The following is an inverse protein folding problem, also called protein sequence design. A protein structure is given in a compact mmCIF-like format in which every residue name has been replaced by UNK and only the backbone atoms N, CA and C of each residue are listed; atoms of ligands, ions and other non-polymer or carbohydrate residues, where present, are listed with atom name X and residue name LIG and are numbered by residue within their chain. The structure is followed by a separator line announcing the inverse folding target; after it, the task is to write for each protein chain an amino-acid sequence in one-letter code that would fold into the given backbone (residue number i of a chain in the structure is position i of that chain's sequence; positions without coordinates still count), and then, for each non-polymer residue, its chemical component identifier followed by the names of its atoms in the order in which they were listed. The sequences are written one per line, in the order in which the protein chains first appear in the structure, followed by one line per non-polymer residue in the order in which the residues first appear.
data_IF_453183218813
#
_entry.id   IF_453183218813
#
_cell.length_a   1.000
_cell.length_b   1.000
_cell.length_c   1.000
_cell.angle_alpha   90.00
_cell.angle_beta   90.00
_cell.angle_gamma   90.00
#
_symmetry.space_group_name_H-M   'P 1'
#
loop_
_entity.id
_entity.type
_entity.pdbx_description
1 polymer ?
#
# COMPACT_ATOMS: atom_id res chain seq x y z
N UNK A 1 -34.12 4.77 -38.58
CA UNK A 1 -34.00 6.10 -37.73
C UNK A 1 -33.15 5.30 -36.71
N UNK A 2 -31.87 5.50 -36.95
CA UNK A 2 -30.56 5.28 -35.65
C UNK A 2 -30.75 4.31 -34.57
N UNK A 3 -29.35 3.65 -34.93
CA UNK A 3 -28.28 2.96 -35.12
C UNK A 3 -27.79 2.38 -34.65
N UNK A 4 -27.32 0.53 -34.35
CA UNK A 4 -25.89 0.38 -34.55
C UNK A 4 -24.93 0.82 -33.81
N UNK A 5 -23.91 -0.31 -33.76
CA UNK A 5 -23.17 -1.17 -34.35
C UNK A 5 -22.54 -2.60 -33.44
N UNK A 6 -22.94 -3.63 -34.09
CA UNK A 6 -21.79 -5.13 -34.16
C UNK A 6 -21.48 -5.67 -35.29
N UNK A 7 -20.00 -4.79 -34.93
CA UNK A 7 -19.51 -5.58 -36.35
C UNK A 7 -17.99 -7.12 -35.96
N UNK A 8 -19.19 -7.98 -36.79
CA UNK A 8 -18.54 -8.94 -37.00
C UNK A 8 -17.52 -8.94 -37.83
N UNK A 9 -16.15 -9.93 -37.94
CA UNK A 9 -15.27 -10.00 -38.81
C UNK A 9 -15.47 -10.65 -39.82
N UNK A 10 -15.41 -10.30 -41.19
CA UNK A 10 -15.48 -10.40 -42.31
C UNK A 10 -13.51 -10.70 -42.52
N UNK A 11 -12.99 -12.00 -42.61
CA UNK A 11 -11.51 -12.69 -43.20
C UNK A 11 -11.57 -12.32 -44.84
N UNK A 12 -11.14 -12.06 -45.40
CA UNK A 12 -10.73 -12.15 -47.19
C UNK A 12 -9.37 -12.49 -47.34
N UNK A 13 -9.33 -13.11 -47.83
CA UNK A 13 -8.06 -14.28 -48.21
C UNK A 13 -7.35 -13.73 -49.70
N UNK A 14 -6.13 -12.92 -49.07
CA UNK A 14 -5.56 -12.83 -51.04
C UNK A 14 -3.61 -12.82 -50.49
N UNK A 15 -3.21 -13.59 -50.79
CA UNK A 15 -1.91 -14.02 -50.96
C UNK A 15 -0.65 -13.35 -49.98
N UNK A 16 -0.26 -14.12 -49.33
CA UNK A 16 0.74 -14.13 -48.38
C UNK A 16 2.00 -13.31 -49.00
N UNK A 17 2.75 -12.44 -47.79
CA UNK A 17 4.14 -12.68 -47.32
C UNK A 17 4.41 -11.66 -46.35
N UNK A 18 5.60 -11.63 -45.23
CA UNK A 18 5.03 -11.52 -43.91
C UNK A 18 5.01 -10.28 -43.59
N UNK A 19 4.98 -9.98 -42.22
CA UNK A 19 4.43 -9.06 -41.57
C UNK A 19 5.78 -8.95 -40.54
N UNK A 20 6.24 -8.10 -41.11
CA UNK A 20 7.58 -7.52 -39.88
C UNK A 20 6.86 -6.37 -39.81
N UNK A 21 6.97 -5.82 -38.26
CA UNK A 21 6.47 -5.07 -37.45
C UNK A 21 8.00 -3.75 -37.08
N UNK A 22 7.79 -2.47 -38.27
CA UNK A 22 9.06 -1.46 -38.09
C UNK A 22 7.98 -0.44 -36.97
N UNK A 23 8.42 0.83 -36.48
CA UNK A 23 8.28 1.31 -35.28
C UNK A 23 7.56 2.81 -35.91
N UNK A 24 6.45 3.39 -35.40
CA UNK A 24 5.66 4.79 -35.72
C UNK A 24 6.81 6.07 -35.11
N UNK A 25 7.54 6.47 -35.80
CA UNK A 25 8.27 8.10 -35.63
C UNK A 25 7.74 8.40 -36.41
N UNK A 26 6.66 10.14 -36.30
CA UNK A 26 6.84 11.21 -36.26
C UNK A 26 5.74 11.93 -37.45
N UNK A 27 4.52 11.98 -36.36
CA UNK A 27 3.36 12.87 -37.30
C UNK A 27 4.02 14.06 -37.27
N UNK A 28 4.39 14.81 -38.43
CA UNK A 28 4.89 16.46 -38.71
C UNK A 28 3.41 16.61 -39.60
N UNK A 29 2.99 17.46 -39.71
CA UNK A 29 1.46 18.10 -40.58
C UNK A 29 1.98 18.66 -42.11
N UNK A 30 1.18 17.91 -42.72
CA UNK A 30 1.36 18.47 -44.38
C UNK A 30 -0.20 19.53 -44.72
N UNK A 31 0.19 21.26 -44.55
CA UNK A 31 -0.96 21.66 -45.37
C UNK A 31 0.08 22.96 -46.03
N UNK A 32 0.43 22.80 -47.29
CA UNK A 32 0.27 23.52 -48.23
C UNK A 32 -0.79 23.88 -48.73
N UNK A 33 -0.99 25.58 -48.98
CA UNK A 33 -1.41 26.13 -49.62
C UNK A 33 -0.52 27.34 -50.24
N UNK A 34 -0.57 27.64 -51.71
CA UNK A 34 0.13 28.33 -52.59
C UNK A 34 -0.13 30.12 -52.29
N UNK A 35 0.69 31.00 -51.92
CA UNK A 35 0.29 32.20 -52.78
C UNK A 35 1.51 32.91 -52.49
N UNK A 36 2.16 33.34 -54.04
CA UNK A 36 3.44 33.97 -54.39
C UNK A 36 3.52 35.21 -53.78
N UNK A 37 4.43 35.63 -52.69
CA UNK A 37 5.00 37.42 -52.85
C UNK A 37 6.64 36.51 -52.18
N UNK A 38 6.99 37.40 -52.62
CA UNK A 38 8.89 37.56 -53.10
C UNK A 38 8.90 38.17 -51.13
N UNK A 39 9.76 37.80 -50.48
CA UNK A 39 10.73 37.53 -49.50
C UNK A 39 11.70 36.74 -49.23
N UNK A 40 13.03 36.98 -49.13
CA UNK A 40 13.60 36.14 -48.60
C UNK A 40 14.29 35.79 -47.05
N UNK A 41 13.68 34.92 -46.67
CA UNK A 41 13.19 34.45 -45.09
C UNK A 41 14.40 33.86 -44.68
N UNK A 42 15.71 33.92 -44.58
CA UNK A 42 17.27 33.12 -44.35
C UNK A 42 16.01 32.08 -42.89
N UNK A 43 15.89 31.15 -43.50
CA UNK A 43 15.17 30.05 -42.14
C UNK A 43 16.93 29.67 -41.86
N UNK A 44 16.47 30.09 -40.36
CA UNK A 44 17.51 29.60 -39.36
C UNK A 44 17.27 28.21 -38.92
N UNK A 45 17.73 26.85 -39.10
CA UNK A 45 18.00 25.77 -39.05
C UNK A 45 18.67 25.91 -37.74
N UNK A 46 18.15 26.08 -36.59
CA UNK A 46 18.61 25.97 -35.10
C UNK A 46 18.17 24.58 -35.08
N UNK A 47 19.65 23.32 -35.11
CA UNK A 47 20.07 22.21 -34.74
C UNK A 47 19.13 21.73 -33.37
N UNK A 48 18.36 21.87 -32.61
CA UNK A 48 17.68 20.76 -31.43
C UNK A 48 18.08 19.92 -31.17
N UNK A 49 19.64 19.83 -30.63
CA UNK A 49 20.07 18.57 -30.26
C UNK A 49 19.05 18.36 -29.05
N UNK A 50 18.32 17.19 -29.47
CA UNK A 50 17.70 16.58 -28.60
C UNK A 50 19.28 15.67 -28.00
N UNK A 51 19.66 16.11 -27.00
CA UNK A 51 20.54 15.41 -25.71
C UNK A 51 19.61 14.32 -25.62
N UNK A 52 19.97 13.02 -25.75
CA UNK A 52 19.61 11.95 -25.50
C UNK A 52 19.99 12.09 -23.78
N UNK A 53 19.46 12.21 -22.85
CA UNK A 53 19.22 12.42 -21.28
C UNK A 53 18.87 10.56 -21.20
N UNK A 54 19.99 9.72 -21.78
CA UNK A 54 19.94 8.69 -21.21
C UNK A 54 19.72 8.38 -20.06
N UNK A 55 18.46 8.07 -19.72
CA UNK A 55 18.10 7.50 -18.03
C UNK A 55 19.36 6.98 -17.56
N UNK A 56 19.81 6.88 -16.50
CA UNK A 56 20.66 6.12 -15.49
C UNK A 56 20.01 4.98 -15.22
N UNK A 57 18.88 4.93 -15.49
CA UNK A 57 18.25 3.23 -14.86
C UNK A 57 18.06 2.68 -16.07
N UNK A 58 18.96 1.28 -15.51
CA UNK A 58 19.34 0.52 -16.45
C UNK A 58 18.33 -0.85 -16.37
N UNK A 59 17.51 -0.97 -14.93
CA UNK A 59 16.73 -1.71 -15.10
C UNK A 59 15.31 -1.14 -14.77
N UNK A 60 14.08 -1.93 -14.86
CA UNK A 60 12.75 -1.86 -15.05
C UNK A 60 12.41 -1.58 -13.93
N UNK A 61 11.93 -0.07 -14.04
CA UNK A 61 11.22 0.36 -12.41
C UNK A 61 10.20 -0.45 -12.17
N UNK A 62 10.12 -0.62 -10.87
CA UNK A 62 8.90 -1.08 -10.11
C UNK A 62 7.73 -0.44 -9.91
N UNK A 63 6.81 -0.75 -10.62
CA UNK A 63 5.30 0.02 -10.04
C UNK A 63 5.37 0.07 -8.66
N UNK A 64 4.46 1.11 -8.45
CA UNK A 64 4.13 1.52 -7.06
C UNK A 64 2.54 0.67 -6.95
N UNK A 65 1.82 0.07 -7.79
CA UNK A 65 0.34 -0.22 -7.49
C UNK A 65 0.68 -1.70 -7.52
N UNK A 66 1.78 -2.57 -7.61
CA UNK A 66 2.38 -3.54 -7.53
C UNK A 66 2.05 -4.52 -9.04
N UNK A 67 1.08 -3.70 -10.30
CA UNK A 67 1.04 -4.36 -11.14
C UNK A 67 2.42 -4.90 -11.96
N UNK A 68 1.50 -5.95 -13.09
CA UNK A 68 2.53 -6.51 -13.76
C UNK A 68 4.37 -6.94 -13.39
N UNK A 69 3.87 -7.58 -11.83
CA UNK A 69 5.10 -8.04 -10.87
C UNK A 69 5.60 -9.75 -11.39
N UNK A 70 3.80 -10.21 -11.70
CA UNK A 70 3.58 -11.76 -12.13
C UNK A 70 3.49 -11.63 -13.65
N UNK A 71 4.61 -12.39 -14.44
CA UNK A 71 4.38 -12.26 -15.66
C UNK A 71 3.05 -13.04 -16.34
N UNK A 72 2.58 -14.16 -15.93
CA UNK A 72 1.58 -14.36 -16.34
C UNK A 72 0.00 -14.20 -15.42
N UNK A 73 -0.06 -13.44 -14.33
CA UNK A 73 -1.07 -13.02 -13.43
C UNK A 73 -0.95 -11.45 -13.17
N UNK A 74 -0.64 -10.58 -13.72
CA UNK A 74 -0.68 -9.33 -14.06
C UNK A 74 -1.35 -8.29 -12.73
N UNK A 75 -2.22 -8.89 -12.03
CA UNK A 75 -3.10 -8.66 -11.18
C UNK A 75 -2.59 -9.26 -9.86
N UNK A 76 -1.84 -10.20 -9.19
CA UNK A 76 -1.37 -10.87 -8.28
C UNK A 76 -0.88 -9.78 -7.30
N UNK A 77 -1.45 -9.84 -6.15
CA UNK A 77 -0.54 -8.60 -5.25
C UNK A 77 -0.68 -7.08 -5.47
N UNK A 78 -1.65 -6.53 -6.60
CA UNK A 78 -1.63 -5.37 -6.83
C UNK A 78 -2.22 -4.77 -5.63
N UNK A 79 -2.77 -3.22 -5.75
CA UNK A 79 -4.00 -2.04 -5.09
C UNK A 79 -5.24 -2.87 -5.37
N UNK A 80 -5.65 -3.28 -4.21
CA UNK A 80 -7.56 -3.60 -4.17
C UNK A 80 -7.61 -5.10 -5.05
N UNK A 81 -6.63 -6.09 -5.07
CA UNK A 81 -6.78 -7.31 -5.51
C UNK A 81 -7.63 -8.03 -4.33
N UNK A 82 -8.13 -9.06 -4.65
CA UNK A 82 -8.68 -9.89 -3.67
C UNK A 82 -7.70 -10.73 -2.74
N UNK A 83 -8.46 -10.96 -1.21
CA UNK A 83 -7.37 -11.87 -0.40
C UNK A 83 -7.57 -13.09 -0.79
N UNK A 84 -6.46 -13.93 -0.53
CA UNK A 84 -6.54 -15.18 -0.78
C UNK A 84 -6.65 -15.46 -0.02
N UNK A 85 -7.28 -17.11 -0.05
CA UNK A 85 -7.84 -18.26 1.00
C UNK A 85 -6.89 -19.47 1.45
N UNK A 86 -6.80 -19.80 2.57
CA UNK A 86 -6.26 -20.62 3.05
C UNK A 86 -7.23 -22.05 2.98
N UNK A 87 -8.92 -21.61 3.20
CA UNK A 87 -9.46 -22.50 3.52
C UNK A 87 -10.75 -22.10 2.77
N UNK A 88 -11.90 -22.41 2.53
CA UNK A 88 -13.00 -22.03 2.04
C UNK A 88 -13.83 -21.20 2.57
N UNK A 89 -14.70 -20.20 2.35
CA UNK A 89 -15.24 -19.25 3.09
C UNK A 89 -15.93 -19.60 4.18
N UNK A 90 -16.22 -19.29 5.66
CA UNK A 90 -17.37 -19.62 6.13
C UNK A 90 -18.31 -18.75 6.70
N UNK A 91 -19.46 -18.65 6.10
CA UNK A 91 -20.29 -17.96 5.95
C UNK A 91 -22.01 -18.60 6.77
N UNK A 92 -22.35 -17.50 6.99
CA UNK A 92 -23.97 -18.35 8.17
C UNK A 92 -24.56 -18.63 6.95
N UNK A 93 -24.95 -18.10 5.92
CA UNK A 93 -25.51 -18.31 4.44
C UNK A 93 -24.78 -18.58 3.41
N UNK A 94 -23.53 -19.24 3.97
CA UNK A 94 -22.67 -19.86 2.77
C UNK A 94 -21.94 -18.52 1.74
N UNK A 95 -22.31 -17.86 1.53
CA UNK A 95 -22.18 -16.54 0.78
C UNK A 95 -21.64 -15.44 1.31
N UNK A 96 -22.37 -14.51 2.23
CA UNK A 96 -21.92 -13.28 2.69
C UNK A 96 -22.49 -12.77 4.32
N UNK A 97 -22.90 -13.53 4.41
CA UNK A 97 -23.81 -13.57 5.68
C UNK A 97 -22.71 -13.83 6.77
N UNK A 98 -22.02 -13.18 7.85
CA UNK A 98 -21.52 -13.14 8.40
C UNK A 98 -21.94 -14.07 9.75
N UNK A 99 -21.10 -15.50 10.59
CA UNK A 99 -21.73 -16.05 11.80
C UNK A 99 -21.32 -15.22 13.11
N UNK A 100 -22.29 -14.99 13.63
CA UNK A 100 -22.81 -13.99 14.96
C UNK A 100 -23.53 -15.09 15.80
N UNK A 101 -24.03 -14.76 17.18
CA UNK A 101 -24.92 -15.02 18.36
C UNK A 101 -26.02 -16.33 17.85
N UNK A 102 -26.60 -16.89 17.95
CA UNK A 102 -25.77 -18.04 18.86
C UNK A 102 -24.79 -18.79 18.78
N UNK A 103 -24.31 -19.10 17.03
CA UNK A 103 -23.24 -19.83 16.80
C UNK A 103 -22.36 -19.65 17.29
N UNK A 104 -21.41 -18.51 17.31
CA UNK A 104 -20.32 -18.21 17.56
C UNK A 104 -20.43 -16.85 19.59
N UNK A 105 -19.67 -17.19 20.37
CA UNK A 105 -19.89 -16.48 21.19
C UNK A 105 -20.00 -14.41 20.86
N UNK A 106 -20.34 -13.89 21.83
CA UNK A 106 -20.45 -12.72 21.91
C UNK A 106 -19.29 -11.70 21.99
N UNK A 107 -18.11 -10.95 20.97
CA UNK A 107 -17.19 -10.59 20.87
C UNK A 107 -16.92 -10.30 22.01
N UNK A 108 -16.76 -9.61 22.43
CA UNK A 108 -16.70 -8.45 23.61
C UNK A 108 -16.69 -9.38 24.70
N UNK A 109 -17.67 -10.14 25.03
CA UNK A 109 -17.48 -11.31 26.04
C UNK A 109 -16.34 -12.33 26.29
N UNK A 110 -15.92 -12.63 24.46
CA UNK A 110 -14.83 -13.03 24.23
C UNK A 110 -13.48 -12.30 24.46
N UNK A 111 -13.37 -11.17 24.30
CA UNK A 111 -12.57 -10.08 24.89
C UNK A 111 -12.23 -10.12 25.91
N UNK A 112 -13.14 -10.50 26.70
CA UNK A 112 -12.76 -10.27 28.39
C UNK A 112 -12.59 -11.39 28.60
N UNK A 113 -12.83 -12.24 28.47
CA UNK A 113 -12.04 -13.49 28.92
C UNK A 113 -10.83 -14.07 28.58
N UNK A 114 -10.81 -13.50 27.06
CA UNK A 114 -9.11 -13.65 26.49
C UNK A 114 -8.28 -12.79 26.65
N UNK A 115 -8.55 -11.51 26.99
CA UNK A 115 -7.47 -10.25 26.61
C UNK A 115 -7.59 -9.99 28.11
N UNK A 116 -8.43 -9.87 28.78
CA UNK A 116 -8.06 -9.19 30.57
C UNK A 116 -6.95 -9.82 31.15
N UNK A 117 -6.21 -9.10 31.75
CA UNK A 117 -4.98 -9.78 32.58
C UNK A 117 -4.35 -8.39 32.90
N UNK A 118 -2.98 -8.37 33.54
CA UNK A 118 -2.31 -7.60 34.05
C UNK A 118 -1.59 -6.71 33.24
N UNK A 119 -1.45 -5.77 32.87
CA UNK A 119 -0.17 -5.50 32.32
C UNK A 119 1.32 -5.12 32.90
N UNK A 120 2.54 -5.24 31.75
CA UNK A 120 3.61 -4.84 32.59
C UNK A 120 4.33 -6.16 32.23
N UNK A 121 4.16 -7.14 31.59
CA UNK A 121 4.12 -8.85 31.79
C UNK A 121 5.78 -8.61 30.25
N UNK A 122 6.82 -8.87 30.81
CA UNK A 122 8.02 -8.44 29.83
C UNK A 122 7.63 -9.72 28.40
N UNK A 123 8.85 -9.30 27.53
CA UNK A 123 8.26 -10.51 26.57
C UNK A 123 9.11 -11.69 26.86
N UNK A 124 8.85 -12.77 26.63
CA UNK A 124 10.11 -13.89 27.12
C UNK A 124 11.18 -14.34 26.34
N UNK A 125 11.25 -13.49 25.36
CA UNK A 125 12.44 -13.86 23.48
C UNK A 125 12.80 -12.12 24.48
N UNK A 126 12.80 -11.16 25.05
CA UNK A 126 13.43 -10.07 25.18
C UNK A 126 12.70 -8.95 23.80
N UNK A 127 12.04 -9.06 23.29
CA UNK A 127 11.41 -8.80 22.18
C UNK A 127 11.13 -6.61 22.77
N UNK A 128 11.98 -6.21 22.01
CA UNK A 128 12.01 -5.09 21.89
C UNK A 128 10.65 -4.13 21.61
N UNK A 129 10.31 -2.53 21.89
CA UNK A 129 8.84 -2.13 21.63
C UNK A 129 9.14 -1.84 20.08
N UNK A 130 10.45 -1.20 19.58
CA UNK A 130 10.81 -1.51 18.57
C UNK A 130 10.46 -2.38 17.52
N UNK A 131 10.72 -3.32 17.66
CA UNK A 131 10.70 -4.74 16.76
C UNK A 131 9.06 -4.69 16.22
N UNK A 132 8.50 -4.37 17.60
CA UNK A 132 6.56 -4.79 17.67
C UNK A 132 6.62 -3.40 16.42
N UNK A 133 6.82 -2.10 17.04
CA UNK A 133 5.80 -1.12 16.14
C UNK A 133 6.94 -1.60 14.37
N UNK A 134 7.83 -1.83 13.73
CA UNK A 134 8.63 -1.97 12.74
C UNK A 134 7.24 -3.28 12.25
N UNK A 135 7.01 -4.50 13.23
CA UNK A 135 6.36 -5.27 12.78
C UNK A 135 4.73 -4.73 11.85
N UNK A 136 4.31 -3.63 13.15
CA UNK A 136 2.88 -3.05 12.34
C UNK A 136 3.07 -2.24 10.85
N UNK A 137 4.32 -1.57 10.59
CA UNK A 137 4.77 -0.86 9.88
C UNK A 137 4.66 -2.07 8.39
N UNK A 138 5.32 -3.27 9.02
CA UNK A 138 5.68 -4.00 8.09
C UNK A 138 4.09 -4.39 7.84
N UNK A 139 3.17 -4.90 8.32
CA UNK A 139 1.74 -5.15 8.10
C UNK A 139 0.95 -3.91 7.55
N UNK A 140 1.10 -2.92 7.81
CA UNK A 140 0.77 -1.54 6.91
C UNK A 140 1.10 -1.80 5.59
N UNK A 141 2.80 -2.01 5.34
CA UNK A 141 3.02 -2.46 4.10
C UNK A 141 2.45 -3.41 3.19
N UNK A 142 1.63 -4.39 3.51
CA UNK A 142 1.27 -5.60 2.78
C UNK A 142 0.21 -5.67 2.94
N UNK A 143 -0.55 -5.27 3.89
CA UNK A 143 -2.18 -4.90 4.17
C UNK A 143 -3.19 -3.95 4.87
N UNK A 144 -4.03 -3.89 4.40
CA UNK A 144 -5.02 -2.79 4.44
C UNK A 144 -6.40 -3.46 4.16
N UNK A 145 -7.54 -3.74 5.36
CA UNK A 145 -8.88 -3.91 4.77
C UNK A 145 -9.42 -2.85 5.47
N UNK A 146 -9.04 -1.69 6.47
CA UNK A 146 -9.98 -1.27 7.41
C UNK A 146 -10.56 -0.23 6.89
N UNK A 147 -10.71 0.26 5.54
CA UNK A 147 -12.16 1.09 5.06
C UNK A 147 -12.92 0.43 5.27
N UNK A 148 -14.07 1.08 5.49
CA UNK A 148 -15.62 0.39 5.39
C UNK A 148 -15.61 0.14 3.56
N UNK A 149 -16.61 -0.96 3.66
CA UNK A 149 -17.10 -1.12 2.03
C UNK A 149 -18.46 -0.45 1.54
N UNK A 150 -18.70 -0.34 0.13
CA UNK A 150 -19.71 -0.09 -0.01
C UNK A 150 -20.72 -1.24 -0.92
N UNK A 151 -22.07 -1.08 -0.48
CA UNK A 151 -23.03 -0.30 0.64
C UNK A 151 -22.43 -0.47 1.96
N UNK A 152 -22.90 0.34 2.64
CA UNK A 152 -22.31 0.44 3.72
C UNK A 152 -22.99 -0.67 5.11
N UNK A 153 -22.26 -1.85 5.16
CA UNK A 153 -22.80 -2.80 6.00
C UNK A 153 -22.08 -3.35 7.56
N UNK A 154 -23.13 -2.98 8.80
CA UNK A 154 -23.19 -2.78 10.03
C UNK A 154 -22.97 -4.26 10.39
N UNK A 155 -22.12 -4.82 11.63
CA UNK A 155 -22.33 -5.83 12.38
C UNK A 155 -21.88 -5.09 13.95
N UNK A 156 -22.85 -4.59 14.41
CA UNK A 156 -23.01 -4.28 15.67
C UNK A 156 -22.60 -5.01 16.39
N UNK A 157 -21.58 -4.86 17.91
CA UNK A 157 -21.16 -5.62 18.41
C UNK A 157 -22.11 -5.53 19.95
N UNK A 158 -23.04 -6.76 20.11
CA UNK A 158 -23.75 -6.35 21.39
C UNK A 158 -22.44 -6.48 23.07
N UNK A 159 -22.44 -5.04 23.31
CA UNK A 159 -22.17 -5.03 24.64
C UNK A 159 -23.01 -5.98 25.76
N UNK A 160 -22.18 -6.80 26.82
CA UNK A 160 -22.81 -7.13 27.80
C UNK A 160 -23.29 -6.44 28.85
N UNK A 161 -24.36 -6.60 29.47
CA UNK A 161 -24.86 -5.61 30.48
C UNK A 161 -23.81 -5.85 31.72
N UNK A 162 -23.76 -4.21 31.82
CA UNK A 162 -22.87 -4.02 33.31
C UNK A 162 -21.10 -4.31 32.31
N UNK A 163 -21.01 -4.23 31.20
CA UNK A 163 -19.46 -4.42 30.96
C UNK A 163 -18.89 -3.07 31.82
N UNK A 164 -17.58 -2.95 32.08
CA UNK A 164 -17.02 -1.86 32.99
C UNK A 164 -16.50 -0.68 32.50
N UNK A 165 -16.58 -0.84 30.99
CA UNK A 165 -15.70 -0.39 30.11
C UNK A 165 -17.10 0.59 29.47
N UNK A 166 -18.18 -0.06 28.84
CA UNK A 166 -18.77 0.33 27.85
C UNK A 166 -19.92 0.45 28.03
N UNK A 167 -20.72 -0.13 29.17
CA UNK A 167 -21.59 0.13 29.63
C UNK A 167 -21.79 -0.46 31.43
N UNK A 168 -21.08 0.68 32.00
CA UNK A 168 -20.89 0.81 33.44
C UNK A 168 -22.02 1.45 34.17
N UNK A 169 -22.95 1.87 33.25
CA UNK A 169 -24.68 1.60 34.63
C UNK A 169 -25.86 0.82 33.72
N UNK A 170 -24.89 -0.28 33.63
CA UNK A 170 -25.98 -1.61 33.46
C UNK A 170 -27.43 -1.77 32.26
N UNK A 171 -27.31 -0.45 30.84
CA UNK A 171 -28.19 -0.53 30.44
C UNK A 171 -28.47 -1.59 29.43
N UNK A 172 -27.75 -2.77 29.23
CA UNK A 172 -28.17 -3.61 28.38
C UNK A 172 -28.44 -3.22 26.88
N UNK A 173 -28.23 -2.24 26.64
CA UNK A 173 -28.43 -1.25 25.24
C UNK A 173 -27.70 -0.85 24.05
N UNK A 174 -25.87 -1.43 24.78
CA UNK A 174 -25.06 -0.44 24.22
C UNK A 174 -24.42 -1.22 22.97
N UNK A 175 -24.55 -0.73 21.88
CA UNK A 175 -23.61 -1.81 20.60
C UNK A 175 -22.92 -0.85 19.97
N UNK A 176 -21.45 -1.08 20.19
CA UNK A 176 -20.16 -1.21 19.34
C UNK A 176 -20.95 -1.04 17.35
N UNK A 177 -20.72 0.20 17.03
CA UNK A 177 -20.48 0.20 15.69
C UNK A 177 -19.52 -0.50 15.26
N UNK A 178 -19.47 -1.60 14.10
CA UNK A 178 -18.20 -2.14 13.43
C UNK A 178 -19.01 -2.59 11.87
N UNK A 179 -17.97 -1.61 10.97
CA UNK A 179 -18.43 -1.88 9.64
C UNK A 179 -17.97 -2.77 8.87
N UNK A 180 -18.01 -3.26 8.26
CA UNK A 180 -17.83 -4.05 6.96
C UNK A 180 -16.61 -3.36 6.30
N UNK A 181 -15.24 -3.92 5.77
CA UNK A 181 -14.33 -3.67 4.84
C UNK A 181 -14.91 -4.23 3.61
N UNK A 182 -14.12 -3.31 2.62
CA UNK A 182 -14.44 -3.61 1.25
C UNK A 182 -14.61 -5.04 0.87
N UNK A 183 -15.01 -5.41 -0.51
CA UNK A 183 -15.08 -6.81 -1.06
C UNK A 183 -14.81 -6.75 -2.76
N UNK A 184 -14.32 -7.66 -2.96
CA UNK A 184 -14.45 -7.84 -4.58
C UNK A 184 -15.52 -8.07 -5.25
N UNK A 185 -16.04 -6.92 -5.65
CA UNK A 185 -17.31 -7.09 -6.83
C UNK A 185 -17.67 -7.97 -7.47
N UNK A 186 -16.57 -8.53 -7.93
CA UNK A 186 -17.47 -10.07 -8.82
C UNK A 186 -17.45 -11.23 -7.62
N UNK A 187 -17.05 -11.18 -6.28
CA UNK A 187 -17.80 -12.26 -5.35
C UNK A 187 -19.09 -12.01 -4.50
N UNK A 188 -19.19 -12.98 -3.68
CA UNK A 188 -20.65 -12.40 -3.18
C UNK A 188 -21.71 -12.65 -3.68
N UNK A 189 -21.86 -13.49 -4.71
CA UNK A 189 -22.91 -13.55 -5.64
C UNK A 189 -23.72 -15.03 -5.67
N UNK A 190 -22.79 -15.82 -5.22
CA UNK A 190 -23.14 -17.39 -5.11
C UNK A 190 -22.04 -18.00 -3.78
N UNK A 191 -22.91 -19.55 -3.43
CA UNK A 191 -22.06 -20.37 -2.79
C UNK A 191 -20.70 -21.10 -2.94
N UNK A 192 -20.63 -20.74 -4.30
CA UNK A 192 -19.28 -20.76 -5.47
C UNK A 192 -18.46 -19.71 -5.56
N UNK A 193 -18.78 -18.64 -5.18
CA UNK A 193 -17.96 -17.45 -5.22
C UNK A 193 -18.40 -16.88 -3.85
N UNK A 194 -18.36 -17.34 -2.80
CA UNK A 194 -18.60 -16.44 -1.60
C UNK A 194 -17.71 -14.97 -1.76
N UNK A 195 -18.31 -14.02 -0.68
CA UNK A 195 -17.94 -13.20 -0.28
C UNK A 195 -15.75 -13.00 0.18
N UNK A 196 -15.27 -12.25 -1.02
CA UNK A 196 -13.94 -12.08 -0.76
C UNK A 196 -13.75 -11.12 -0.17
N UNK A 197 -12.65 -10.09 0.50
CA UNK A 197 -12.15 -9.04 0.79
C UNK A 197 -11.08 -9.01 0.11
N UNK A 198 -10.78 -7.28 -0.04
CA UNK A 198 -10.24 -7.09 -1.21
C UNK A 198 -9.04 -6.37 0.00
N UNK A 199 -7.66 -6.44 -0.87
CA UNK A 199 -6.37 -5.91 0.11
C UNK A 199 -6.53 -4.18 -0.97
N UNK A 200 -6.45 -3.27 0.03
CA UNK A 200 -6.34 -1.53 -0.42
C UNK A 200 -4.64 -1.16 -0.57
N UNK A 201 -3.77 -2.13 -0.14
CA UNK A 201 -2.53 -1.89 -0.31
C UNK A 201 -1.82 -2.91 -1.36
N UNK A 202 -0.65 -2.72 -1.93
CA UNK A 202 -0.03 -4.03 -2.41
C UNK A 202 0.34 -5.21 -1.45
N UNK A 203 0.24 -6.62 -1.90
CA UNK A 203 0.50 -7.36 -1.49
C UNK A 203 2.17 -7.21 -0.93
N UNK A 204 3.18 -6.67 -1.81
CA UNK A 204 3.90 -7.00 -2.20
C UNK A 204 5.10 -6.24 -1.37
N UNK A 205 6.13 -6.34 -0.92
CA UNK A 205 7.19 -5.74 0.49
C UNK A 205 7.87 -4.85 -0.77
N UNK A 206 7.18 -4.18 -1.20
CA UNK A 206 7.91 -2.96 -1.83
C UNK A 206 7.52 -1.47 -1.38
N UNK A 207 7.66 -1.20 -0.56
CA UNK A 207 8.00 -0.17 0.05
C UNK A 207 7.10 0.94 -0.35
N UNK A 208 5.47 0.47 -0.27
CA UNK A 208 4.30 1.14 -0.80
C UNK A 208 4.33 2.05 0.72
N UNK A 209 4.03 1.51 1.81
CA UNK A 209 4.26 2.20 3.17
C UNK A 209 5.03 3.03 2.94
N UNK A 210 6.28 3.26 2.49
CA UNK A 210 7.19 4.84 2.14
C UNK A 210 6.90 5.58 1.12
N UNK A 211 6.26 4.66 -0.33
CA UNK A 211 6.54 5.48 -1.21
C UNK A 211 4.90 5.90 -2.11
N UNK A 212 4.06 5.07 -1.52
CA UNK A 212 2.68 4.97 -1.93
C UNK A 212 2.21 3.92 -2.47
N UNK A 213 1.02 3.52 -2.55
CA UNK A 213 0.64 2.69 -3.72
C UNK A 213 -0.10 2.98 -4.88
N UNK A 214 0.73 4.07 -5.22
CA UNK A 214 0.46 4.76 -6.86
C UNK A 214 1.35 5.54 -7.08
N UNK A 215 1.68 6.11 -8.54
CA UNK A 215 2.29 7.14 -8.76
C UNK A 215 1.83 8.19 -8.77
N UNK A 216 0.87 8.08 -8.82
CA UNK A 216 0.03 9.69 -8.34
C UNK A 216 0.68 10.07 -6.58
N UNK A 217 0.34 9.23 -5.87
CA UNK A 217 0.81 9.44 -4.29
C UNK A 217 2.36 9.64 -4.02
N UNK A 218 2.96 8.41 -4.86
CA UNK A 218 4.62 8.83 -4.95
C UNK A 218 4.53 9.86 -5.14
N UNK A 219 4.13 10.49 -6.29
CA UNK A 219 4.48 12.19 -7.02
C UNK A 219 4.23 13.23 -5.96
N UNK A 220 2.90 12.71 -5.22
CA UNK A 220 2.94 14.13 -4.16
C UNK A 220 3.68 13.64 -2.93
N UNK A 221 4.54 12.76 -2.87
CA UNK A 221 5.67 12.52 -1.97
C UNK A 221 6.66 13.16 -2.36
N UNK A 222 7.13 13.73 -3.32
CA UNK A 222 8.32 13.73 -3.76
C UNK A 222 8.39 15.26 -4.11
N UNK A 223 9.66 15.57 -3.55
CA UNK A 223 10.00 17.09 -3.96
C UNK A 223 10.37 17.27 -5.65
N UNK A 224 10.77 16.75 -5.93
CA UNK A 224 11.50 16.59 -7.62
C UNK A 224 12.63 17.30 -7.46
N UNK A 225 13.55 17.32 -6.38
CA UNK A 225 14.86 17.81 -6.20
C UNK A 225 15.30 16.75 -5.55
N UNK A 226 16.58 16.61 -6.05
CA UNK A 226 17.68 15.94 -5.42
C UNK A 226 16.99 14.40 -5.32
N UNK A 227 16.46 14.24 -5.87
CA UNK A 227 15.63 12.80 -5.96
C UNK A 227 15.20 12.51 -4.33
N UNK A 228 14.82 13.63 -3.87
CA UNK A 228 14.17 13.44 -2.50
C UNK A 228 12.60 13.60 -2.30
N UNK A 229 12.15 12.80 -0.90
CA UNK A 229 11.20 13.08 -0.37
C UNK A 229 10.86 14.15 0.54
N UNK A 230 9.28 14.90 -0.09
CA UNK A 230 9.30 16.39 0.40
C UNK A 230 9.38 16.57 1.76
N UNK A 231 10.27 17.46 2.53
CA UNK A 231 10.22 17.49 3.54
C UNK A 231 9.23 19.16 4.16
N UNK A 232 9.03 18.65 5.24
CA UNK A 232 8.04 19.78 6.03
C UNK A 232 8.95 21.36 6.20
N UNK A 233 8.51 21.80 7.18
CA UNK A 233 9.02 23.37 7.97
C UNK A 233 11.06 22.78 7.88
N UNK A 234 10.74 21.94 8.76
CA UNK A 234 11.88 20.69 9.28
C UNK A 234 12.49 20.37 8.25
N UNK A 235 13.67 20.34 7.59
CA UNK A 235 14.34 19.53 6.91
C UNK A 235 14.47 17.47 6.96
N UNK A 236 14.53 16.98 8.11
CA UNK A 236 14.41 15.75 8.45
C UNK A 236 12.77 15.33 8.79
N UNK A 237 11.98 15.85 8.83
CA UNK A 237 10.54 15.61 8.92
C UNK A 237 9.93 15.53 7.37
N UNK A 238 8.90 14.43 7.26
CA UNK A 238 7.80 14.58 6.43
C UNK A 238 7.26 16.03 6.04
N UNK A 239 6.74 16.34 5.34
CA UNK A 239 5.46 17.38 4.50
C UNK A 239 4.45 16.99 5.11
N UNK A 240 4.01 17.90 6.06
CA UNK A 240 2.57 17.98 7.03
C UNK A 240 1.43 18.18 6.43
N UNK A 241 0.61 17.10 5.97
CA UNK A 241 -0.53 16.99 5.56
C UNK A 241 -1.40 18.12 5.62
N UNK A 242 -2.06 19.05 4.32
CA UNK A 242 -2.51 19.83 3.97
C UNK A 242 -4.13 19.69 3.32
N UNK A 243 -4.75 20.53 2.97
CA UNK A 243 -5.91 20.11 2.15
C UNK A 243 -5.80 18.62 1.30
N UNK A 244 -4.73 17.98 1.23
CA UNK A 244 -4.38 16.58 0.27
C UNK A 244 -5.33 15.64 1.23
N UNK A 245 -6.18 14.98 0.65
CA UNK A 245 -6.75 13.40 1.24
C UNK A 245 -5.98 12.34 1.29
N UNK A 246 -4.79 12.56 1.25
CA UNK A 246 -3.95 11.63 1.22
C UNK A 246 -3.91 11.09 2.96
N UNK A 247 -3.78 11.62 3.57
CA UNK A 247 -3.71 10.83 4.84
C UNK A 247 -5.15 10.93 5.64
N UNK A 248 -5.37 9.51 6.62
CA UNK A 248 -6.66 9.37 7.22
C UNK A 248 -6.72 10.34 8.50
N UNK A 249 -7.68 10.79 8.46
CA UNK A 249 -7.92 12.03 9.27
C UNK A 249 -8.99 11.47 10.76
N UNK A 250 -8.62 9.88 11.64
CA UNK A 250 -9.83 9.80 12.49
C UNK A 250 -9.49 11.13 13.55
N UNK A 251 -10.61 11.65 14.22
CA UNK A 251 -10.44 12.01 15.49
C UNK A 251 -9.36 11.15 16.31
N UNK A 252 -8.65 12.19 17.37
CA UNK A 252 -7.91 12.14 18.33
C UNK A 252 -9.04 11.60 19.66
N UNK A 253 -8.51 10.03 20.18
CA UNK A 253 -9.71 9.43 20.47
C UNK A 253 -9.63 10.17 22.59
N UNK A 254 -8.28 10.95 22.68
CA UNK A 254 -8.50 11.96 23.61
C UNK A 254 -8.28 13.15 23.94
N UNK A 255 -8.39 14.21 22.65
CA UNK A 255 -8.68 15.38 22.86
C UNK A 255 -9.78 15.98 21.65
N UNK A 256 -10.46 15.01 20.95
CA UNK A 256 -11.30 15.11 20.05
C UNK A 256 -11.03 16.16 18.96
N UNK A 257 -9.46 16.38 18.77
CA UNK A 257 -9.29 17.28 17.43
C UNK A 257 -9.30 15.69 16.58
N UNK A 258 -9.96 16.41 14.97
CA UNK A 258 -9.91 15.97 14.08
C UNK A 258 -9.70 17.01 12.67
N UNK A 259 -9.31 16.81 11.57
CA UNK A 259 -8.86 17.28 10.54
C UNK A 259 -6.70 16.75 10.16
N UNK A 260 -6.36 17.06 8.57
CA UNK A 260 -5.14 16.81 8.65
C UNK A 260 -4.02 17.98 9.63
N UNK A 261 -4.35 18.83 10.58
CA UNK A 261 -3.22 19.46 11.37
C UNK A 261 -2.82 18.47 11.96
N UNK A 262 -1.20 18.60 11.94
CA UNK A 262 -0.59 17.54 12.80
C UNK A 262 -0.21 16.62 11.74
N UNK A 263 -1.22 16.08 11.12
CA UNK A 263 -0.75 14.46 10.47
C UNK A 263 1.04 15.07 9.35
N UNK A 264 1.79 13.77 8.88
CA UNK A 264 3.05 13.64 8.18
C UNK A 264 2.26 13.38 7.04
N UNK A 265 2.45 13.57 5.60
CA UNK A 265 2.26 12.99 4.80
C UNK A 265 3.11 11.95 4.19
N UNK A 266 2.63 10.41 4.47
CA UNK A 266 3.66 9.29 4.42
C UNK A 266 2.96 8.59 3.28
N UNK A 267 3.33 7.20 2.70
CA UNK A 267 3.51 6.06 1.82
C UNK A 267 2.03 5.50 2.32
N UNK A 268 1.94 5.49 3.80
CA UNK A 268 0.42 4.65 4.08
C UNK A 268 -0.59 5.59 4.61
N UNK A 269 -1.95 5.47 4.21
CA UNK A 269 -2.96 6.78 4.51
C UNK A 269 -3.18 6.29 6.46
N UNK A 270 -2.72 5.30 6.95
CA UNK A 270 -3.03 5.43 8.50
C UNK A 270 -1.58 5.45 9.02
N UNK A 271 -0.51 5.86 8.60
CA UNK A 271 0.83 5.63 9.25
C UNK A 271 0.64 6.81 10.77
N UNK A 272 -0.16 7.54 10.49
CA UNK A 272 -0.05 8.63 11.98
C UNK A 272 -1.11 8.07 12.82
N UNK A 273 -1.42 6.81 12.92
CA UNK A 273 -2.69 6.01 13.79
C UNK A 273 -2.08 6.33 15.20
N UNK A 274 -0.51 6.10 15.41
CA UNK A 274 -0.05 6.78 16.80
C UNK A 274 1.70 6.91 16.49
N UNK A 275 1.84 7.73 17.32
CA UNK A 275 3.01 8.33 17.38
C UNK A 275 4.47 6.90 17.14
N UNK A 276 4.17 5.99 17.27
CA UNK A 276 4.90 4.62 17.11
C UNK A 276 5.30 4.37 15.29
N UNK A 277 3.83 4.15 15.05
CA UNK A 277 3.51 3.75 13.84
C UNK A 277 4.34 4.84 12.78
N UNK A 278 3.64 6.60 13.24
CA UNK A 278 4.13 6.91 12.68
C UNK A 278 6.17 8.05 12.62
N UNK A 279 6.37 7.46 14.16
CA UNK A 279 8.02 7.45 13.77
C UNK A 279 8.72 6.58 13.32
N UNK A 280 8.60 5.22 12.65
CA UNK A 280 8.43 4.10 11.87
C UNK A 280 8.82 4.97 10.11
N UNK A 281 7.49 5.74 10.04
CA UNK A 281 7.46 6.27 8.95
C UNK A 281 8.39 7.58 8.40
N UNK A 282 8.70 8.16 9.42
CA UNK A 282 9.31 9.39 9.37
C UNK A 282 11.15 8.59 9.18
N UNK A 283 11.66 7.36 9.90
CA UNK A 283 12.79 7.08 10.41
C UNK A 283 12.87 6.27 8.58
N UNK A 284 12.37 5.86 7.69
CA UNK A 284 11.94 5.71 6.78
C UNK A 284 12.31 6.78 5.69
N UNK A 285 11.47 7.68 5.77
CA UNK A 285 11.81 9.05 4.69
C UNK A 285 13.02 9.35 5.09
N UNK A 286 13.59 9.66 6.03
CA UNK A 286 14.71 9.99 6.30
C UNK A 286 16.01 8.92 5.88
N UNK A 287 15.62 8.00 5.72
CA UNK A 287 17.12 7.07 5.04
C UNK A 287 16.52 6.99 3.48
N UNK A 288 15.25 7.46 3.16
CA UNK A 288 15.34 7.71 1.80
C UNK A 288 16.65 8.61 1.11
N UNK A 289 15.97 9.68 2.39
CA UNK A 289 16.86 11.45 1.82
C UNK A 289 18.34 10.72 2.02
N UNK A 290 18.60 10.35 2.71
CA UNK A 290 20.04 10.01 3.34
C UNK A 290 20.18 9.64 1.80
N UNK A 291 20.05 8.38 1.50
CA UNK A 291 20.36 7.39 0.61
C UNK A 291 20.76 8.33 -1.05
N UNK A 292 19.48 9.26 -1.14
CA UNK A 292 19.31 10.30 -2.40
C UNK A 292 20.45 10.92 -2.12
N UNK A 293 20.66 11.85 -0.94
CA UNK A 293 21.75 13.10 -0.67
C UNK A 293 23.28 12.22 -0.89
N UNK A 294 23.50 10.78 -0.54
CA UNK A 294 24.48 10.34 -0.75
C UNK A 294 24.98 10.01 -2.29
N UNK A 295 23.76 9.37 -3.00
CA UNK A 295 24.04 9.08 -4.45
C UNK A 295 24.18 10.64 -5.44
N UNK A 296 23.82 11.85 -4.80
CA UNK A 296 23.75 12.93 -5.55
C UNK A 296 25.02 12.84 -5.26
N UNK A 297 26.46 12.60 -3.96
CA UNK A 297 27.42 13.75 -3.98
C UNK A 297 28.00 12.83 -5.03
N UNK A 298 27.77 11.59 -5.24
CA UNK A 298 28.81 10.46 -5.67
C UNK A 298 28.51 10.91 -7.37
N UNK A 299 27.17 11.14 -7.80
CA UNK A 299 27.17 11.14 -8.84
C UNK A 299 26.14 12.43 -9.55
N UNK A 300 26.63 13.61 -9.54
CA UNK A 300 26.75 15.09 -9.58
C UNK A 300 25.68 15.35 -11.31
N UNK A 301 26.38 14.41 -11.94
CA UNK A 301 25.15 14.37 -13.54
C UNK A 301 23.63 13.39 -13.47
N UNK A 302 23.50 13.32 -12.38
CA UNK A 302 22.13 11.99 -12.55
C UNK A 302 21.02 13.63 -12.36
N UNK A 303 19.90 13.22 -13.01
CA UNK A 303 18.82 13.49 -12.92
C UNK A 303 17.89 13.54 -11.78
N UNK A 304 16.86 14.36 -10.74
CA UNK A 304 16.15 14.20 -9.83
C UNK A 304 15.73 12.40 -10.05
N UNK A 305 15.04 12.23 -11.11
CA UNK A 305 14.21 10.79 -11.50
C UNK A 305 15.46 9.69 -11.46
N UNK A 306 16.73 10.00 -11.83
CA UNK A 306 17.47 8.80 -11.46
C UNK A 306 18.21 8.48 -10.20
N UNK A 307 17.96 9.97 -9.29
CA UNK A 307 18.25 9.37 -8.24
C UNK A 307 17.52 9.33 -6.91
N UNK A 308 15.99 9.29 -7.33
CA UNK A 308 14.74 9.42 -7.04
C UNK A 308 14.64 7.51 -6.86
N UNK A 309 14.96 6.69 -8.60
CA UNK A 309 14.67 5.74 -8.37
C UNK A 309 15.67 4.77 -7.71
N UNK A 310 17.01 5.29 -7.90
CA UNK A 310 18.09 4.85 -7.26
C UNK A 310 18.18 3.99 -6.01
N UNK A 311 17.71 5.87 -5.25
CA UNK A 311 17.29 5.71 -3.47
C UNK A 311 16.24 4.55 -3.35
N UNK A 312 15.29 4.76 -3.76
CA UNK A 312 14.27 3.93 -3.62
C UNK A 312 14.30 2.29 -3.66
N UNK A 313 15.09 1.83 -4.90
CA UNK A 313 15.70 0.67 -4.96
C UNK A 313 15.92 0.03 -3.59
N UNK A 314 17.20 0.81 -3.61
CA UNK A 314 17.93 0.67 -2.53
C UNK A 314 17.27 0.68 -1.23
N UNK A 315 16.70 1.41 -0.93
CA UNK A 315 15.72 1.16 0.31
C UNK A 315 14.99 0.14 0.85
N UNK A 316 13.87 0.31 -0.38
CA UNK A 316 13.43 -1.14 -0.62
C UNK A 316 13.52 -2.37 -0.51
N UNK A 317 15.16 -2.98 -1.19
CA UNK A 317 16.07 -3.59 -0.66
C UNK A 317 16.51 -4.19 1.16
N UNK A 318 16.74 -2.98 1.53
CA UNK A 318 17.49 -2.55 2.67
C UNK A 318 15.91 -3.21 3.41
N UNK A 319 14.57 -2.90 3.54
CA UNK A 319 13.26 -2.64 4.06
C UNK A 319 13.53 -4.49 3.96
N UNK A 320 13.03 -5.03 2.69
CA UNK A 320 13.17 -6.50 2.80
C UNK A 320 14.21 -6.82 3.12
N UNK A 321 15.39 -6.90 3.32
CA UNK A 321 16.49 -7.36 4.16
C UNK A 321 16.32 -7.68 5.66
N UNK A 322 15.60 -6.10 6.21
CA UNK A 322 15.26 -6.23 7.56
C UNK A 322 14.49 -6.90 7.84
N UNK A 323 13.34 -6.89 7.04
CA UNK A 323 12.01 -7.68 7.28
C UNK A 323 12.20 -8.94 7.16
N UNK A 324 12.84 -9.86 6.44
CA UNK A 324 13.36 -11.37 6.10
C UNK A 324 13.97 -11.91 7.06
N UNK A 325 15.24 -11.42 7.38
CA UNK A 325 16.58 -11.92 8.10
C UNK A 325 16.76 -11.19 9.01
N UNK A 326 16.24 -10.34 9.72
CA UNK A 326 16.74 -9.59 10.55
C UNK A 326 15.26 -9.65 11.55
N UNK A 327 14.20 -9.05 11.28
CA UNK A 327 13.00 -8.60 12.12
C UNK A 327 12.18 -10.30 12.34
N UNK A 328 11.70 -11.04 10.99
CA UNK A 328 11.01 -12.19 11.17
C UNK A 328 11.83 -13.26 12.10
N UNK A 329 13.22 -13.75 11.94
CA UNK A 329 13.60 -14.82 12.64
C UNK A 329 13.82 -14.34 13.76
N UNK A 330 14.27 -12.59 14.53
CA UNK A 330 14.00 -12.69 15.59
C UNK A 330 12.28 -12.71 16.21
N UNK A 331 11.14 -12.61 15.29
CA UNK A 331 10.37 -12.42 15.83
C UNK A 331 10.22 -13.54 16.10
N UNK A 332 9.90 -15.21 15.04
CA UNK A 332 9.69 -15.81 15.33
C UNK A 332 10.35 -16.69 16.48
N UNK A 333 11.37 -16.29 17.42
CA UNK A 333 12.19 -16.93 18.00
C UNK A 333 13.23 -17.91 17.08
N UNK A 334 13.25 -18.00 15.49
CA UNK A 334 13.74 -19.12 15.07
C UNK A 334 15.36 -18.43 14.42
N UNK A 335 16.32 -18.76 14.52
CA UNK A 335 17.59 -18.57 14.15
C UNK A 335 18.43 -18.27 12.94
N UNK A 336 17.33 -19.11 11.68
CA UNK A 336 17.59 -18.74 10.53
C UNK A 336 16.35 -19.02 9.58
N UNK A 337 15.93 -18.42 8.76
CA UNK A 337 14.96 -17.98 7.50
C UNK A 337 15.39 -19.45 6.82
N UNK A 338 14.66 -20.36 6.12
CA UNK A 338 15.12 -20.94 4.57
C UNK A 338 15.61 -20.25 3.73
N UNK A 339 16.81 -20.46 2.83
CA UNK A 339 17.70 -19.84 2.01
C UNK A 339 16.77 -19.68 0.51
N UNK A 340 16.76 -18.29 0.40
CA UNK A 340 16.26 -18.13 -0.95
C UNK A 340 16.47 -18.91 -2.51
N UNK A 341 15.23 -19.55 -3.08
CA UNK A 341 15.70 -20.70 -3.45
C UNK A 341 15.34 -19.97 -5.22
N UNK A 342 15.45 -18.93 -5.32
CA UNK A 342 14.92 -17.93 -5.90
C UNK A 342 13.59 -17.37 -7.02
N UNK A 343 13.11 -16.59 -7.76
CA UNK A 343 11.83 -15.87 -8.11
C UNK A 343 10.70 -17.82 -8.49
N UNK A 344 9.60 -17.45 -7.77
CA UNK A 344 9.15 -18.61 -7.80
C UNK A 344 8.21 -18.38 -8.64
N UNK A 345 7.69 -17.87 -10.16
CA UNK A 345 6.42 -16.98 -11.34
C UNK A 345 5.26 -18.08 -11.04
N UNK A 346 4.94 -18.94 -10.55
CA UNK A 346 3.78 -19.79 -10.33
C UNK A 346 3.10 -19.98 -8.92
N UNK A 347 4.08 -18.75 -7.62
CA UNK A 347 3.38 -18.61 -6.70
C UNK A 347 2.45 -17.49 -6.22
N UNK A 348 1.23 -18.06 -5.49
CA UNK A 348 0.77 -16.81 -5.58
C UNK A 348 1.03 -16.10 -4.12
N UNK A 349 0.91 -14.78 -4.27
CA UNK A 349 2.35 -13.81 -3.28
C UNK A 349 0.70 -13.17 -2.16
N UNK A 350 -0.70 -13.22 -2.36
CA UNK A 350 -2.14 -12.98 -2.20
C UNK A 350 -1.84 -13.17 -0.30
N UNK A 351 -2.22 -11.77 0.03
CA UNK A 351 -2.61 -11.81 1.68
C UNK A 351 -3.63 -12.71 1.80
N UNK A 352 -3.61 -13.45 3.25
CA UNK A 352 -4.91 -14.27 3.20
C UNK A 352 -5.53 -13.37 4.64
N UNK A 353 -6.78 -13.72 4.54
CA UNK A 353 -7.40 -13.30 6.02
C UNK A 353 -6.90 -14.45 7.26
N UNK A 354 -6.55 -15.65 7.24
CA UNK A 354 -6.31 -16.04 7.96
C UNK A 354 -4.98 -15.45 8.14
N UNK A 355 -3.44 -15.13 7.56
CA UNK A 355 -2.44 -14.30 8.04
C UNK A 355 -2.68 -13.08 8.63
N UNK A 356 -3.64 -11.87 7.85
CA UNK A 356 -4.38 -11.01 8.58
C UNK A 356 -4.40 -11.56 10.24
N UNK A 357 -5.29 -11.83 10.51
CA UNK A 357 -6.12 -12.21 12.20
C UNK A 357 -4.89 -12.41 12.95
N UNK A 358 -3.84 -13.70 12.03
CA UNK A 358 -2.81 -14.23 12.62
C UNK A 358 -1.62 -13.02 13.11
N UNK A 359 -1.62 -12.27 12.03
CA UNK A 359 -0.33 -11.19 12.37
C UNK A 359 -0.36 -9.43 13.43
N UNK A 360 -2.10 -9.46 13.34
CA UNK A 360 -2.58 -8.15 13.98
C UNK A 360 -2.51 -8.73 15.29
N UNK A 361 -2.81 -9.87 16.09
CA UNK A 361 -3.01 -10.58 17.04
C UNK A 361 -2.10 -11.09 17.84
N UNK A 362 -0.66 -11.18 17.00
CA UNK A 362 0.43 -11.52 17.74
C UNK A 362 0.83 -9.89 17.77
N UNK A 363 0.71 -9.55 16.98
CA UNK A 363 1.62 -7.86 17.01
C UNK A 363 0.82 -7.05 18.55
N UNK A 364 -0.49 -6.93 18.27
CA UNK A 364 -1.45 -6.08 19.82
C UNK A 364 -0.93 -6.65 20.24
N UNK A 365 -0.63 -8.36 21.23
CA UNK A 365 -0.49 -8.63 22.37
C UNK A 365 1.31 -8.26 22.54
N UNK A 366 2.04 -7.78 22.43
CA UNK A 366 3.32 -7.48 22.70
C UNK A 366 3.18 -5.27 22.96
N UNK A 367 2.09 -5.24 22.34
CA UNK A 367 1.91 -3.30 22.50
C UNK A 367 1.93 -2.77 24.03
N UNK A 368 2.69 -2.35 24.17
CA UNK A 368 2.95 -1.68 25.93
C UNK A 368 1.85 -0.84 26.06
N UNK A 369 2.07 -0.77 27.42
CA UNK A 369 1.15 -0.02 28.29
C UNK A 369 1.72 1.70 27.76
N UNK A 370 3.14 2.09 27.52
CA UNK A 370 3.34 3.03 27.38
C UNK A 370 5.30 2.63 27.27
N UNK A 371 5.67 3.94 26.52
CA UNK A 371 7.04 3.67 25.76
C UNK A 371 7.98 4.43 26.04
N UNK A 372 9.30 4.38 26.51
CA UNK A 372 10.21 5.27 27.20
C UNK A 372 10.69 5.91 25.62
N UNK A 373 11.10 7.36 26.30
CA UNK A 373 11.79 8.13 25.04
C UNK A 373 13.26 8.22 26.18
N UNK A 374 14.31 7.96 25.19
CA UNK A 374 15.46 7.92 25.59
C UNK A 374 16.56 8.89 25.08
N UNK A 375 16.94 9.26 25.46
CA UNK A 375 18.00 10.52 25.10
C UNK A 375 19.47 10.86 24.93
#
# INVERSE_FOLDING_TARGET
MQLHLSHQWTCVNRSGVSWQCLPLSLYVSSLVTILNLSTTLKVSIYKCTCLDAQSKVTWEVQRYDGWYNNLAYHSRGTVGSPLVRLLPARYSDGVLQPLQEPQLPNPRKLSDVMARGHSGLPSAHNQTVLSVFFGYHLMFEILDSRPPGCPPEFMYIPVPEGDPVFDPHRTGRVLLPFQRGPWDKHSSQSPNNPRTQVNLVTAWLDGSSIYGPSSSWSDALRSFTGGLLASGEQLDMPKRSGSTSLMWSAADPSTGQHGPEGLYELGNAWGNENVFTMAEGIVWFRYHNYIASRLSEKHSSWSDEDLFQNARKTVIATFQNIAFYEWLPGFLGEKTMIPYQGYQKFVDPGISPEFQAAAIRFASTMAPPGVYMRY
#
